data_IF_891806304592
#
_entry.id   IF_891806304592
#
_cell.length_a   1.000
_cell.length_b   1.000
_cell.length_c   1.000
_cell.angle_alpha   90.00
_cell.angle_beta   90.00
_cell.angle_gamma   90.00
#
_symmetry.space_group_name_H-M   'P 1'
#
loop_
_entity.id
_entity.type
_entity.pdbx_description
1 polymer ?
#
# COMPACT_ATOMS: atom_id res chain seq x y z
N UNK A 1 -8.28 22.20 -8.73
CA UNK A 1 -7.27 22.20 -7.62
C UNK A 1 -7.17 20.31 -7.37
N UNK A 2 -7.39 19.55 -7.64
CA UNK A 2 -6.75 18.21 -7.78
C UNK A 2 -6.04 18.12 -9.09
N UNK A 3 -6.15 18.72 -9.95
CA UNK A 3 -5.06 17.97 -10.97
C UNK A 3 -3.50 18.89 -10.88
N UNK A 4 -3.96 20.12 -9.95
CA UNK A 4 -2.46 20.91 -9.58
C UNK A 4 -1.68 20.16 -9.00
N UNK A 5 -2.22 19.22 -7.79
CA UNK A 5 -2.11 18.76 -6.80
C UNK A 5 -1.31 17.01 -6.82
N UNK A 6 -1.80 16.77 -8.51
CA UNK A 6 -1.25 15.51 -9.16
C UNK A 6 -0.67 15.88 -9.60
N UNK A 7 -0.59 16.90 -10.50
CA UNK A 7 0.85 17.58 -11.08
C UNK A 7 2.22 17.63 -10.50
N UNK A 8 1.88 18.12 -9.33
CA UNK A 8 2.93 18.40 -8.05
C UNK A 8 3.69 16.72 -7.18
N UNK A 9 2.54 15.71 -7.48
CA UNK A 9 3.35 14.37 -6.51
C UNK A 9 3.67 13.79 -7.99
N UNK A 10 2.73 13.43 -9.05
CA UNK A 10 3.34 12.83 -10.39
C UNK A 10 4.27 13.13 -11.03
N UNK A 11 4.63 14.12 -10.82
CA UNK A 11 4.84 15.11 -12.29
C UNK A 11 4.60 15.21 -13.45
N UNK A 12 5.00 15.95 -14.68
CA UNK A 12 4.34 16.19 -15.78
C UNK A 12 3.90 14.88 -16.57
N UNK A 13 3.24 14.73 -17.31
CA UNK A 13 2.62 13.57 -18.37
C UNK A 13 3.51 13.60 -19.21
N UNK A 14 4.03 12.41 -19.73
CA UNK A 14 5.55 11.94 -20.36
C UNK A 14 4.83 11.75 -21.90
N UNK A 15 4.95 12.40 -22.98
CA UNK A 15 4.68 11.78 -24.48
C UNK A 15 5.64 10.19 -24.61
N UNK A 16 5.15 9.06 -24.21
CA UNK A 16 5.61 7.72 -24.34
C UNK A 16 4.85 7.15 -25.13
N UNK A 17 5.31 6.38 -26.28
CA UNK A 17 4.70 5.90 -27.25
C UNK A 17 4.60 4.61 -26.80
N UNK A 18 3.62 3.61 -26.14
CA UNK A 18 3.86 2.52 -25.77
C UNK A 18 2.79 1.67 -26.82
N UNK A 19 3.33 0.21 -26.96
CA UNK A 19 3.01 -0.90 -28.11
C UNK A 19 1.53 -0.95 -27.68
N UNK A 20 0.86 -1.86 -28.27
CA UNK A 20 -0.88 -1.96 -27.80
C UNK A 20 -0.36 -2.90 -26.95
N UNK A 21 0.67 -3.88 -26.48
CA UNK A 21 0.79 -4.78 -25.79
C UNK A 21 1.08 -4.28 -23.87
N UNK A 22 2.22 -3.41 -24.56
CA UNK A 22 2.41 -2.87 -23.02
C UNK A 22 1.38 -2.22 -22.29
N UNK A 23 0.85 -0.83 -23.99
CA UNK A 23 -0.58 -0.68 -22.93
C UNK A 23 -1.27 -1.24 -22.09
N UNK A 24 -2.00 -2.60 -22.71
CA UNK A 24 -2.87 -3.62 -22.66
C UNK A 24 -2.26 -4.20 -20.93
N UNK A 25 -0.80 -4.50 -20.76
CA UNK A 25 -0.41 -4.65 -19.83
C UNK A 25 -0.54 -3.79 -18.41
N UNK A 26 0.09 -2.79 -19.21
CA UNK A 26 -0.21 -1.19 -17.74
C UNK A 26 -1.74 -1.23 -17.26
N UNK A 27 -2.80 -1.41 -18.22
CA UNK A 27 -4.14 -1.01 -17.89
C UNK A 27 -4.60 -2.18 -16.99
N UNK A 28 -4.02 -3.40 -16.93
CA UNK A 28 -4.12 -4.75 -16.13
C UNK A 28 -3.46 -4.74 -15.07
N UNK A 29 -1.89 -4.09 -14.70
CA UNK A 29 -1.21 -3.78 -13.99
C UNK A 29 -1.91 -2.76 -12.90
N UNK A 30 -2.57 -1.94 -13.54
CA UNK A 30 -2.81 -0.89 -12.68
C UNK A 30 -4.87 -1.32 -12.66
N UNK A 31 -4.93 -1.96 -13.14
CA UNK A 31 -6.12 -2.11 -12.32
C UNK A 31 -6.51 -2.77 -11.57
N UNK A 32 -5.21 -4.22 -11.18
CA UNK A 32 -5.01 -5.31 -10.16
C UNK A 32 -4.63 -3.89 -8.80
N UNK A 33 -4.22 -3.28 -9.02
CA UNK A 33 -4.26 -2.13 -7.94
C UNK A 33 -5.65 -1.76 -7.37
N UNK A 34 -6.37 -1.14 -8.42
CA UNK A 34 -7.03 -0.68 -8.16
C UNK A 34 -8.49 -1.30 -7.61
N UNK A 35 -8.32 -2.74 -8.36
CA UNK A 35 -9.29 -3.78 -7.84
C UNK A 35 -9.16 -3.85 -6.41
N UNK A 36 -7.95 -4.31 -5.97
CA UNK A 36 -7.62 -4.90 -4.66
C UNK A 36 -7.97 -3.49 -3.60
N UNK A 37 -7.53 -2.63 -4.21
CA UNK A 37 -8.10 -1.02 -3.27
C UNK A 37 -9.10 -1.05 -2.98
N UNK A 38 -10.22 -1.59 -3.80
CA UNK A 38 -11.73 -1.40 -3.70
C UNK A 38 -12.28 -2.35 -2.88
N UNK A 39 -11.39 -3.91 -2.71
CA UNK A 39 -11.88 -5.36 -1.76
C UNK A 39 -11.36 -4.91 -0.61
N UNK A 40 -9.86 -4.62 -0.87
CA UNK A 40 -9.60 -4.72 0.97
C UNK A 40 -10.73 -4.05 1.92
N UNK A 41 -10.61 -4.24 3.42
CA UNK A 41 -11.14 -4.11 4.57
C UNK A 41 -9.89 -2.91 4.67
N UNK A 42 -10.56 -1.73 4.90
CA UNK A 42 -9.19 -0.40 5.53
C UNK A 42 -8.27 -0.29 4.64
N UNK A 43 -8.60 -0.60 3.42
CA UNK A 43 -7.46 0.32 2.48
C UNK A 43 -7.69 1.89 1.93
N UNK A 44 -7.01 2.48 1.99
CA UNK A 44 -7.41 3.55 1.26
C UNK A 44 -8.07 3.90 -0.07
N UNK A 45 -9.53 5.04 0.14
CA UNK A 45 -9.59 4.71 -1.31
C UNK A 45 -9.19 5.39 -2.39
N UNK A 46 -9.80 4.50 -3.30
CA UNK A 46 -9.04 4.74 -4.97
C UNK A 46 -10.09 5.48 -5.71
N UNK A 47 -8.79 6.74 -6.23
CA UNK A 47 -9.90 8.23 -6.31
C UNK A 47 -9.40 8.56 -7.76
N UNK A 48 -8.30 7.78 -8.34
CA UNK A 48 -8.39 7.91 -9.67
C UNK A 48 -7.53 6.36 -10.28
N UNK A 49 -7.46 6.40 -11.68
CA UNK A 49 -6.30 5.19 -12.14
C UNK A 49 -6.27 5.63 -13.79
N UNK A 50 -5.13 5.73 -13.76
CA UNK A 50 -4.31 6.41 -15.14
C UNK A 50 -3.06 5.27 -16.57
N UNK A 51 -3.36 5.21 -16.87
CA UNK A 51 -2.50 4.54 -17.87
C UNK A 51 -1.53 5.61 -18.91
N UNK A 52 -1.23 6.42 -18.53
CA UNK A 52 -0.99 7.68 -19.00
C UNK A 52 0.40 7.49 -17.94
N UNK A 53 1.67 7.80 -18.92
CA UNK A 53 3.12 8.10 -18.17
C UNK A 53 3.06 9.26 -17.29
N UNK A 54 3.55 9.26 -16.12
CA UNK A 54 3.97 10.23 -15.05
C UNK A 54 5.63 9.86 -14.35
N UNK A 55 6.83 10.88 -14.85
CA UNK A 55 7.70 10.70 -14.42
C UNK A 55 8.33 9.56 -14.94
N UNK A 56 8.50 8.61 -13.92
CA UNK A 56 9.55 7.03 -14.21
C UNK A 56 8.04 6.16 -14.74
N UNK A 57 7.05 5.88 -13.85
CA UNK A 57 5.72 5.61 -13.74
C UNK A 57 5.19 5.17 -15.36
N UNK A 58 4.75 4.06 -15.55
CA UNK A 58 3.95 3.96 -16.62
C UNK A 58 2.56 4.02 -16.82
N UNK A 59 1.85 3.94 -15.58
CA UNK A 59 0.46 4.19 -15.06
C UNK A 59 0.97 4.37 -13.55
N UNK A 60 -0.57 4.59 -13.16
CA UNK A 60 -0.74 5.68 -11.59
C UNK A 60 -2.12 4.86 -11.55
N UNK A 61 -2.10 4.45 -9.78
CA UNK A 61 -2.68 3.67 -9.23
C UNK A 61 -3.19 4.80 -8.22
N UNK A 62 -3.77 6.14 -7.95
CA UNK A 62 -3.63 6.78 -7.32
C UNK A 62 -4.99 6.88 -5.64
N UNK A 63 -4.46 6.63 -4.71
CA UNK A 63 -4.87 6.47 -3.42
C UNK A 63 -4.70 7.27 -2.47
N UNK A 64 -6.04 8.10 -2.02
CA UNK A 64 -5.60 8.85 -1.17
C UNK A 64 -6.44 8.87 0.57
N UNK A 65 -5.63 8.76 1.38
CA UNK A 65 -6.58 8.42 2.81
C UNK A 65 -7.33 9.75 3.10
N UNK A 66 -8.02 9.48 3.58
CA UNK A 66 -9.29 10.40 3.79
C UNK A 66 -9.30 11.33 5.29
N UNK A 67 -8.22 10.39 6.17
CA UNK A 67 -8.14 11.15 7.29
C UNK A 67 -6.35 11.60 7.60
N UNK A 68 -6.36 12.32 8.67
CA UNK A 68 -4.74 12.28 9.06
C UNK A 68 -4.45 11.34 9.73
N UNK A 69 -4.22 10.02 9.80
CA UNK A 69 -3.78 9.15 10.27
C UNK A 69 -2.54 9.02 11.24
N UNK A 70 -2.63 9.04 12.50
CA UNK A 70 -1.41 8.91 13.24
C UNK A 70 -0.66 7.72 13.77
N UNK A 71 -1.63 6.70 13.71
CA UNK A 71 -1.00 5.57 13.85
C UNK A 71 -1.94 4.32 13.19
N UNK A 72 -1.22 3.17 12.21
CA UNK A 72 -1.94 2.32 11.53
C UNK A 72 -1.55 1.30 12.18
N UNK A 73 -2.91 0.29 11.69
CA UNK A 73 -3.51 -0.85 12.71
C UNK A 73 -2.62 -2.26 11.73
N UNK A 74 -2.34 -2.83 12.07
CA UNK A 74 -1.82 -4.34 11.70
C UNK A 74 -2.73 -4.83 10.30
N UNK A 75 -3.63 -4.70 10.24
CA UNK A 75 -4.61 -5.09 9.23
C UNK A 75 -4.41 -3.89 7.91
N UNK A 76 -4.89 -2.60 8.76
CA UNK A 76 -4.20 -1.44 7.28
C UNK A 76 -2.62 -1.69 6.66
N UNK A 77 -1.50 -2.38 7.40
CA UNK A 77 -0.09 -2.59 6.78
C UNK A 77 -0.09 -3.79 5.74
N UNK A 78 -1.08 -4.67 6.60
CA UNK A 78 -1.77 -5.93 5.71
C UNK A 78 -1.90 -5.44 4.14
N UNK A 79 -3.36 -4.75 4.24
CA UNK A 79 -4.33 -4.11 3.45
C UNK A 79 -3.37 -3.74 2.06
N UNK A 80 -1.97 -2.72 2.47
CA UNK A 80 -1.15 -2.02 1.53
C UNK A 80 -0.18 -2.59 1.17
N UNK A 81 0.40 -3.97 1.99
CA UNK A 81 0.80 -4.58 1.21
C UNK A 81 0.22 -5.26 0.09
N UNK A 82 -0.40 -6.64 0.30
CA UNK A 82 -1.69 -6.82 -0.39
C UNK A 82 -1.70 -6.06 -1.88
N UNK A 83 -2.08 -4.63 -1.86
CA UNK A 83 -2.48 -3.70 -2.91
C UNK A 83 -1.13 -3.31 -3.66
N UNK A 84 0.21 -3.47 -2.82
CA UNK A 84 1.39 -3.81 -3.39
C UNK A 84 1.33 -4.26 -4.62
N UNK A 85 0.87 -5.98 -4.29
CA UNK A 85 1.23 -6.67 -4.92
C UNK A 85 0.05 -6.79 -6.03
N UNK A 86 -0.58 -5.81 -6.26
CA UNK A 86 -2.28 -6.23 -7.23
C UNK A 86 -1.63 -5.92 -8.77
N UNK A 87 -0.77 -5.48 -9.42
CA UNK A 87 -0.09 -4.94 -10.50
C UNK A 87 0.71 -6.79 -10.93
N UNK A 88 1.77 -6.64 -9.73
CA UNK A 88 2.19 -8.34 -10.19
C UNK A 88 1.36 -9.44 -10.24
N UNK A 89 0.37 -9.80 -9.33
CA UNK A 89 -0.64 -10.51 -9.31
C UNK A 89 -1.81 -10.24 -10.82
N UNK A 90 -2.03 -9.43 -11.32
CA UNK A 90 -2.73 -9.10 -12.47
C UNK A 90 -1.88 -9.44 -13.49
N UNK A 91 -1.24 -9.42 -13.37
CA UNK A 91 0.05 -9.72 -14.95
C UNK A 91 0.25 -11.69 -14.87
N UNK A 92 0.29 -11.73 -13.03
CA UNK A 92 0.32 -13.70 -13.14
C UNK A 92 -0.92 -13.89 -13.77
N UNK A 93 -2.04 -13.25 -13.34
CA UNK A 93 -3.81 -13.97 -13.81
C UNK A 93 -4.06 -14.04 -14.76
N UNK A 94 -4.09 -12.89 -16.06
CA UNK A 94 -3.78 -12.55 -16.97
C UNK A 94 -2.99 -13.33 -18.34
N UNK A 95 -1.58 -12.55 -17.52
CA UNK A 95 -0.63 -13.23 -18.70
C UNK A 95 0.30 -14.51 -18.15
N UNK A 96 -0.06 -15.02 -17.11
CA UNK A 96 0.55 -15.83 -16.46
C UNK A 96 2.29 -15.73 -16.54
N UNK A 97 2.30 -14.50 -16.45
CA UNK A 97 3.98 -14.02 -16.30
C UNK A 97 4.11 -12.72 -15.60
N UNK A 98 5.40 -12.07 -14.99
CA UNK A 98 5.58 -11.15 -14.78
C UNK A 98 6.92 -10.34 -15.69
N UNK A 99 6.57 -9.08 -14.99
CA UNK A 99 8.07 -8.19 -15.46
C UNK A 99 8.20 -7.51 -14.20
N UNK A 100 9.83 -6.50 -15.12
CA UNK A 100 9.86 -5.77 -14.43
C UNK A 100 9.44 -4.58 -13.84
N UNK A 101 8.00 -4.71 -14.35
CA UNK A 101 7.27 -3.22 -14.41
C UNK A 101 6.49 -3.23 -12.54
N UNK A 102 6.95 -4.18 -12.22
CA UNK A 102 6.25 -4.31 -9.87
C UNK A 102 7.84 -4.18 -9.41
N UNK A 103 8.87 -3.54 -10.05
CA UNK A 103 9.91 -3.46 -9.19
C UNK A 103 9.61 -2.68 -7.78
N UNK A 104 8.94 -1.51 -8.05
CA UNK A 104 9.12 -0.25 -7.42
C UNK A 104 7.56 -0.86 -6.25
N UNK A 105 6.64 -1.61 -6.82
CA UNK A 105 5.78 -2.20 -5.94
C UNK A 105 6.09 -3.18 -4.59
N UNK A 106 7.25 -4.11 -5.30
CA UNK A 106 7.79 -5.25 -4.62
C UNK A 106 8.90 -4.64 -3.47
N UNK A 107 9.73 -3.70 -4.04
CA UNK A 107 10.23 -2.67 -2.84
C UNK A 107 9.54 -1.70 -1.96
N UNK A 108 8.84 -1.48 -1.77
CA UNK A 108 7.30 -1.10 -1.27
C UNK A 108 7.14 -1.80 0.04
N UNK A 109 6.89 -2.88 -0.80
CA UNK A 109 5.75 -4.17 0.01
C UNK A 109 6.97 -4.76 1.41
N UNK A 110 8.08 -4.84 0.31
CA UNK A 110 9.05 -5.65 1.38
C UNK A 110 9.05 -4.49 2.47
N UNK A 111 9.53 -3.26 1.79
CA UNK A 111 10.39 -2.03 3.61
C UNK A 111 8.77 -2.41 4.38
N UNK A 112 7.92 -2.47 3.54
CA UNK A 112 6.63 -2.68 4.91
C UNK A 112 6.57 -3.40 5.64
N UNK A 113 6.97 -4.62 5.01
CA UNK A 113 6.85 -5.78 5.77
C UNK A 113 7.69 -5.77 7.14
N UNK A 114 9.09 -5.72 6.40
CA UNK A 114 10.17 -5.15 7.32
C UNK A 114 9.77 -4.53 8.31
N UNK A 115 9.28 -3.43 8.19
CA UNK A 115 8.75 -2.30 9.33
C UNK A 115 7.98 -2.94 10.13
N UNK A 116 6.94 -3.79 9.66
CA UNK A 116 6.05 -4.28 10.69
C UNK A 116 6.76 -5.67 11.45
N UNK A 117 7.35 -6.11 10.87
CA UNK A 117 8.84 -7.30 12.07
C UNK A 117 9.17 -6.86 12.65
N UNK A 118 10.48 -5.97 12.30
CA UNK A 118 11.30 -4.87 13.12
C UNK A 118 11.33 -3.86 13.86
N UNK A 119 9.98 -2.88 13.40
CA UNK A 119 10.40 -1.52 14.04
C UNK A 119 8.78 -1.81 15.06
N UNK A 120 7.36 -2.48 14.38
CA UNK A 120 6.68 -2.36 15.36
C UNK A 120 6.14 -3.66 15.82
N UNK A 121 7.02 -4.89 15.99
CA UNK A 121 6.68 -6.08 16.93
C UNK A 121 5.08 -6.54 16.34
N UNK A 122 4.99 -6.43 14.77
CA UNK A 122 3.60 -7.12 13.88
C UNK A 122 4.32 -8.58 13.97
N UNK A 123 4.71 -9.15 14.27
CA UNK A 123 5.15 -11.04 14.33
C UNK A 123 5.18 -11.31 15.32
N UNK A 124 4.01 -12.43 15.01
CA UNK A 124 3.81 -13.43 15.92
C UNK A 124 5.47 -14.44 16.68
N UNK A 125 5.93 -14.74 15.67
CA UNK A 125 7.26 -15.28 15.65
C UNK A 125 8.23 -14.80 16.66
N UNK A 126 8.09 -13.46 16.69
CA UNK A 126 9.29 -12.48 17.29
C UNK A 126 9.30 -11.73 18.49
N UNK A 127 8.19 -11.86 17.90
CA UNK A 127 6.54 -10.83 19.33
C UNK A 127 6.97 -9.65 19.69
N UNK A 128 6.81 -8.99 20.96
CA UNK A 128 6.20 -7.40 20.78
C UNK A 128 7.92 -6.87 21.15
N UNK A 129 9.01 -7.20 20.09
CA UNK A 129 10.10 -6.39 19.96
C UNK A 129 10.52 -5.53 19.27
N UNK A 130 11.18 -4.84 19.43
CA UNK A 130 12.06 -3.64 18.60
C UNK A 130 13.39 -4.03 18.21
N UNK A 131 13.53 -4.29 16.70
CA UNK A 131 14.97 -5.06 16.36
C UNK A 131 15.40 -3.78 15.52
N UNK A 132 15.00 -2.56 14.63
CA UNK A 132 15.31 -1.82 14.11
C UNK A 132 16.89 -1.11 14.91
N UNK A 133 17.53 -0.93 14.41
CA UNK A 133 18.79 -0.11 14.66
C UNK A 133 17.68 1.74 15.25
N UNK A 134 18.52 2.50 16.17
CA UNK A 134 17.89 3.36 16.51
C UNK A 134 18.14 4.24 15.52
N UNK A 135 17.44 5.39 15.77
CA UNK A 135 17.80 6.58 14.36
C UNK A 135 18.39 7.98 15.31
N UNK A 136 19.56 7.73 15.11
CA UNK A 136 20.37 8.38 15.79
C UNK A 136 21.81 8.08 16.04
N UNK A 137 22.04 6.57 15.83
CA UNK A 137 23.61 5.51 15.88
C UNK A 137 24.10 5.61 14.48
N UNK A 138 23.13 5.69 13.59
CA UNK A 138 23.81 6.21 11.96
C UNK A 138 24.24 7.53 11.96
N UNK A 139 25.53 7.66 12.26
CA UNK A 139 26.38 8.88 12.08
C UNK A 139 27.03 9.30 13.26
N UNK A 140 27.13 9.05 14.39
CA UNK A 140 27.53 9.21 15.99
C UNK A 140 29.44 9.08 15.73
N UNK A 141 29.94 8.66 14.07
CA UNK A 141 30.97 8.96 14.05
C UNK A 141 32.01 7.64 14.34
N UNK A 142 31.26 6.83 15.26
CA UNK A 142 31.34 5.67 15.90
C UNK A 142 31.63 4.40 15.16
N UNK A 143 31.26 4.22 13.99
CA UNK A 143 30.90 3.50 12.76
C UNK A 143 32.86 3.30 12.00
N UNK A 144 32.85 4.44 12.12
CA UNK A 144 34.70 4.96 11.57
C UNK A 144 35.51 4.28 12.70
N UNK A 145 35.05 4.03 14.22
CA UNK A 145 36.20 3.76 15.12
C UNK A 145 36.50 1.76 15.01
N UNK A 146 35.67 1.37 14.07
CA UNK A 146 35.52 -0.76 14.01
C UNK A 146 33.95 -1.25 15.17
N UNK A 147 33.71 -0.32 16.10
CA UNK A 147 32.47 -0.56 16.86
C UNK A 147 31.31 -0.21 16.79
N UNK A 148 31.10 -1.16 15.64
CA UNK A 148 29.56 -1.56 15.51
C UNK A 148 28.72 -0.94 14.53
N UNK A 149 29.36 -0.99 12.89
CA UNK A 149 28.40 -0.81 11.99
C UNK A 149 27.19 -2.20 11.80
N UNK A 150 27.33 -3.38 13.01
CA UNK A 150 26.44 -4.38 12.83
C UNK A 150 24.92 -4.70 13.52
N UNK A 151 24.02 -5.17 13.00
CA UNK A 151 23.08 -5.43 13.26
C UNK A 151 23.02 -5.75 14.61
N UNK A 152 22.03 -5.14 15.21
CA UNK A 152 21.74 -5.03 16.09
C UNK A 152 21.42 -6.53 17.04
N UNK A 153 21.24 -7.03 16.29
CA UNK A 153 20.85 -9.01 16.82
C UNK A 153 21.50 -9.23 15.80
N UNK A 154 21.74 -10.84 16.75
CA UNK A 154 22.39 -12.33 15.61
C UNK A 154 22.05 -12.67 14.36
N UNK A 155 22.87 -13.34 14.15
CA UNK A 155 22.59 -14.56 12.90
C UNK A 155 21.13 -14.69 12.68
N UNK A 156 20.90 -15.62 13.81
CA UNK A 156 19.83 -16.40 14.11
C UNK A 156 18.31 -15.61 14.06
N UNK A 157 18.47 -14.42 14.62
CA UNK A 157 17.53 -13.16 14.76
C UNK A 157 17.35 -12.63 13.34
N UNK A 158 18.51 -12.48 12.60
CA UNK A 158 18.15 -11.89 10.97
C UNK A 158 17.65 -12.89 10.81
N UNK A 159 17.71 -14.38 9.92
CA UNK A 159 17.56 -15.18 9.25
C UNK A 159 16.02 -15.44 9.89
N UNK A 160 15.79 -15.23 11.21
CA UNK A 160 13.73 -15.19 11.67
C UNK A 160 13.31 -14.57 10.86
N UNK A 161 13.70 -12.39 11.15
CA UNK A 161 13.19 -11.74 10.29
C UNK A 161 13.30 -12.01 9.08
N UNK A 162 14.14 -12.21 8.46
CA UNK A 162 14.04 -12.86 6.70
C UNK A 162 12.88 -13.47 6.51
N UNK A 163 12.78 -14.53 7.50
CA UNK A 163 12.33 -15.59 7.28
C UNK A 163 10.47 -14.81 7.53
N UNK A 164 10.61 -13.94 8.45
CA UNK A 164 8.64 -13.45 8.66
C UNK A 164 8.49 -12.50 7.80
N UNK A 165 9.52 -11.44 7.29
CA UNK A 165 9.19 -10.84 5.77
C UNK A 165 8.68 -11.76 4.40
N UNK A 166 9.29 -12.92 4.19
CA UNK A 166 8.76 -13.41 3.46
C UNK A 166 7.59 -14.37 3.33
N UNK A 167 6.98 -14.81 4.45
CA UNK A 167 6.14 -15.25 4.77
C UNK A 167 4.93 -14.03 4.68
N UNK A 168 5.19 -12.82 4.89
CA UNK A 168 4.27 -11.81 4.53
C UNK A 168 4.01 -11.96 3.43
N UNK A 169 5.22 -11.69 2.73
CA UNK A 169 4.96 -11.20 1.24
C UNK A 169 4.08 -12.51 0.33
N UNK A 170 4.56 -13.75 0.77
CA UNK A 170 3.85 -14.95 0.45
C UNK A 170 2.79 -14.85 0.44
N UNK A 171 1.90 -14.66 1.50
CA UNK A 171 0.57 -14.64 2.15
C UNK A 171 0.36 -13.45 1.59
N UNK A 172 0.57 -12.12 1.25
CA UNK A 172 0.00 -11.30 0.63
C UNK A 172 -0.24 -11.19 -0.81
N UNK A 173 1.11 -12.23 -1.74
CA UNK A 173 0.82 -12.43 -2.78
C UNK A 173 -0.04 -13.44 -3.65
N UNK A 174 -0.64 -14.35 -2.59
CA UNK A 174 -0.95 -15.63 -2.37
C UNK A 174 -2.65 -14.79 -2.32
N UNK A 175 -2.93 -13.68 -1.57
CA UNK A 175 -4.02 -13.17 -1.23
C UNK A 175 -4.47 -12.31 -2.63
N UNK A 176 -3.70 -11.87 -2.90
CA UNK A 176 -3.97 -10.75 -4.10
C UNK A 176 -4.37 -11.55 -5.15
N UNK A 177 -3.85 -12.75 -5.68
CA UNK A 177 -3.75 -13.83 -6.89
C UNK A 177 -5.36 -14.20 -6.78
N UNK A 178 -5.54 -14.79 -5.47
CA UNK A 178 -6.95 -15.15 -5.52
C UNK A 178 -7.93 -14.50 -5.06
N UNK A 179 -8.17 -12.92 -4.63
CA UNK A 179 -8.70 -11.83 -5.00
C UNK A 179 -8.80 -11.49 -6.43
N UNK A 180 -8.25 -11.44 -7.57
CA UNK A 180 -8.14 -10.98 -9.02
C UNK A 180 -8.41 -12.53 -9.99
N UNK A 181 -8.52 -13.33 -8.92
CA UNK A 181 -9.02 -14.47 -9.82
C UNK A 181 -10.52 -14.60 -9.48
N UNK A 182 -10.76 -14.03 -8.56
CA UNK A 182 -11.91 -14.32 -7.74
C UNK A 182 -12.97 -12.99 -8.61
N UNK A 183 -12.52 -11.93 -8.96
CA UNK A 183 -13.33 -10.73 -9.53
C UNK A 183 -12.50 -10.66 -11.26
N UNK A 184 -12.07 -11.35 -11.67
CA UNK A 184 -11.51 -11.25 -12.99
C UNK A 184 -12.17 -10.40 -14.06
N UNK A 185 -13.69 -10.55 -13.75
CA UNK A 185 -14.89 -10.05 -14.38
C UNK A 185 -14.37 -8.20 -14.01
N UNK A 186 -14.16 -7.79 -13.14
CA UNK A 186 -14.27 -6.92 -12.71
C UNK A 186 -12.73 -5.93 -12.96
N UNK A 187 -11.54 -6.72 -13.04
CA UNK A 187 -10.47 -6.75 -13.53
C UNK A 187 -10.37 -6.37 -14.85
N UNK A 188 -11.65 -7.37 -15.73
CA UNK A 188 -10.95 -7.47 -17.25
C UNK A 188 -12.46 -5.83 -17.93
N UNK A 189 -12.86 -5.51 -16.85
CA UNK A 189 -13.83 -4.26 -17.38
C UNK A 189 -12.77 -2.96 -16.78
N UNK A 190 -12.44 -2.95 -15.80
CA UNK A 190 -12.30 -1.86 -15.34
C UNK A 190 -10.73 -1.61 -16.73
N UNK A 191 -9.95 -2.67 -17.06
CA UNK A 191 -8.55 -2.62 -18.04
C UNK A 191 -9.20 -2.30 -19.74
N UNK A 192 -10.66 -2.57 -19.71
CA UNK A 192 -11.39 -2.41 -20.68
C UNK A 192 -11.63 -0.51 -20.77
N UNK A 193 -11.96 -0.33 -20.06
CA UNK A 193 -12.30 0.94 -19.69
C UNK A 193 -11.03 2.29 -19.71
N UNK A 194 -9.90 1.26 -18.87
CA UNK A 194 -8.31 2.13 -19.18
C UNK A 194 -8.01 2.05 -20.34
N UNK A 195 -7.61 1.69 -21.03
CA UNK A 195 -8.02 1.27 -22.55
C UNK A 195 -8.62 1.92 -23.44
N UNK A 196 -9.83 2.77 -23.55
CA UNK A 196 -10.93 3.49 -23.92
C UNK A 196 -10.25 5.11 -23.58
N UNK A 197 -10.04 5.50 -22.18
CA UNK A 197 -10.37 6.35 -21.48
C UNK A 197 -9.00 7.10 -21.20
N UNK A 198 -7.73 6.19 -20.98
CA UNK A 198 -7.07 6.54 -20.32
C UNK A 198 -6.43 6.70 -18.85
N UNK A 199 -7.58 7.46 -18.35
CA UNK A 199 -7.65 7.91 -17.32
C UNK A 199 -8.93 8.05 -16.32
N UNK A 200 -9.24 7.23 -15.23
CA UNK A 200 -10.92 7.21 -14.51
C UNK A 200 -10.68 7.78 -13.00
N UNK A 201 -11.49 8.44 -12.97
CA UNK A 201 -12.21 8.47 -12.05
C UNK A 201 -13.02 7.91 -11.04
N UNK A 202 -13.26 8.33 -9.89
CA UNK A 202 -13.69 7.27 -8.78
C UNK A 202 -15.17 6.94 -9.36
N UNK A 203 -15.90 7.46 -9.84
CA UNK A 203 -17.28 7.10 -10.64
C UNK A 203 -17.12 6.53 -11.89
N UNK A 204 -16.03 6.91 -12.36
CA UNK A 204 -15.92 5.80 -13.68
C UNK A 204 -15.10 4.27 -13.50
N UNK A 205 -14.51 4.49 -12.47
CA UNK A 205 -13.46 2.91 -11.81
C UNK A 205 -15.33 2.24 -11.02
N UNK A 206 -16.12 2.75 -11.01
CA UNK A 206 -17.03 1.91 -9.65
C UNK A 206 -17.83 1.91 -10.92
N UNK A 207 -18.40 2.69 -11.80
CA UNK A 207 -19.35 1.85 -13.39
C UNK A 207 -18.37 0.88 -14.13
N UNK A 208 -17.51 0.66 -13.98
CA UNK A 208 -16.30 0.05 -14.92
C UNK A 208 -16.41 -0.97 -14.12
N UNK A 209 -16.09 -1.54 -12.83
CA UNK A 209 -16.00 -2.68 -12.24
C UNK A 209 -17.82 -3.16 -11.47
N UNK A 210 -18.59 -2.33 -11.30
CA UNK A 210 -19.58 -3.03 -9.99
C UNK A 210 -19.81 -2.62 -9.47
N UNK A 211 -18.23 -2.95 -8.32
CA UNK A 211 -18.26 -2.95 -6.91
C UNK A 211 -18.36 -1.16 -6.46
N UNK A 212 -19.41 -2.06 -5.40
CA UNK A 212 -19.90 -0.48 -4.18
C UNK A 212 -18.40 -0.74 -3.48
N UNK A 213 -17.89 0.65 -2.81
CA UNK A 213 -17.14 1.08 -2.02
C UNK A 213 -17.92 0.43 -0.71
N UNK A 214 -17.08 -0.58 0.25
CA UNK A 214 -16.92 -0.87 1.57
C UNK A 214 -17.46 0.23 2.28
N UNK A 215 -18.90 0.56 3.02
CA UNK A 215 -18.65 2.08 3.63
C UNK A 215 -17.89 1.68 4.91
N UNK A 216 -17.00 2.27 5.12
CA UNK A 216 -15.71 2.40 6.06
C UNK A 216 -16.92 2.72 7.67
N UNK A 217 -16.80 1.79 8.57
CA UNK A 217 -17.28 1.97 9.61
C UNK A 217 -16.32 3.52 10.20
N UNK A 218 -17.74 4.24 10.74
CA UNK A 218 -17.02 5.93 10.81
C UNK A 218 -16.80 5.52 11.91
N UNK A 219 -15.25 6.58 12.23
CA UNK A 219 -14.78 6.83 13.77
C UNK A 219 -15.90 7.27 14.74
N UNK A 220 -15.82 6.16 15.65
CA UNK A 220 -16.24 6.40 17.05
C UNK A 220 -16.38 7.81 17.54
N UNK A 221 -16.77 8.27 17.58
CA UNK A 221 -16.12 9.85 18.30
C UNK A 221 -15.90 9.65 19.81
N UNK A 222 -14.65 9.94 19.81
CA UNK A 222 -14.32 10.21 21.29
C UNK A 222 -15.27 10.67 22.23
N UNK A 223 -15.88 10.08 22.96
CA UNK A 223 -16.64 11.04 24.27
C UNK A 223 -15.58 11.64 24.78
N UNK A 224 -15.67 12.42 24.72
CA UNK A 224 -15.42 14.01 25.56
C UNK A 224 -15.75 13.53 26.86
N UNK A 225 -14.26 13.84 27.51
CA UNK A 225 -14.78 13.23 29.51
C UNK A 225 -15.68 14.55 29.59
N UNK A 226 -16.68 14.82 29.62
CA UNK A 226 -17.34 16.12 30.45
C UNK A 226 -16.52 16.53 31.97
N UNK A 227 -16.10 17.44 31.97
CA UNK A 227 -15.22 17.55 33.28
C UNK A 227 -16.36 17.67 34.34
N UNK A 228 -16.46 17.14 35.39
CA UNK A 228 -16.79 17.24 36.58
C UNK A 228 -16.43 18.33 37.33
N UNK A 229 -17.04 19.46 36.97
CA UNK A 229 -17.40 20.50 37.97
C UNK A 229 -17.37 20.07 39.55
N UNK A 230 -16.38 20.16 40.09
CA UNK A 230 -16.40 19.95 41.82
C UNK A 230 -16.68 21.54 42.04
N UNK A 231 -18.12 21.65 42.63
CA UNK A 231 -18.01 22.99 43.07
C UNK A 231 -18.40 22.77 44.65
N UNK A 232 -17.16 22.56 44.83
CA UNK A 232 -16.89 22.68 46.89
C UNK A 232 -17.85 24.02 47.14
N UNK A 233 -18.79 23.61 47.94
CA UNK A 233 -19.54 24.44 48.66
C UNK A 233 -19.08 24.97 50.21
N UNK A 234 -18.69 26.33 50.19
CA UNK A 234 -17.92 26.92 51.56
C UNK A 234 -19.07 26.79 51.86
N UNK A 235 -19.56 26.27 53.47
CA UNK A 235 -20.35 27.07 54.60
C UNK A 235 -20.14 26.76 55.55
N UNK A 236 -19.29 27.95 56.71
CA UNK A 236 -19.47 27.57 58.39
C UNK A 236 -18.99 26.71 58.89
#
# INVERSE_FOLDING_TARGET
>A
MLDALETLVLGPARALVMSVEERTRVAYHEGGHAILGLLLPGADPVNRVTIVPHGMALGVTYQRPEDDRHSYSEQYLHARIVGAMGGRAAEEVVFETHTTGAENDMQQATDLARQMVTRWGMSERLGPVTLAPRDGTAGTGLENLGFGGGKPYGSATADAIDAEVQRLLEEAASEATRLLQTHRRELDGLAAALLEHETLDEPAIRRATGLLVIPRVAPVPLRTAVGSNNTAATAR
#
